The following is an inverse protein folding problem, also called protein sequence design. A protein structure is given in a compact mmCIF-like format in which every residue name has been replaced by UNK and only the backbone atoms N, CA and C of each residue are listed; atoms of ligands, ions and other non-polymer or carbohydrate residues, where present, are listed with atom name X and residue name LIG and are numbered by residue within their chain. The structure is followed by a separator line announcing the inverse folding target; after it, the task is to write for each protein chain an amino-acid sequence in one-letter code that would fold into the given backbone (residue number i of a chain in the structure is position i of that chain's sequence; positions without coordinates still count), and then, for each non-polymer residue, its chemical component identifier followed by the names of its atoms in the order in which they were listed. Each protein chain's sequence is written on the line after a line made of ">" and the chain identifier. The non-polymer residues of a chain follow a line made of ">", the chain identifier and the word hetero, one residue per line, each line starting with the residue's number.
data_IF_910769323885
#
_entry.id   IF_910769323885
#
_cell.length_a   1.000
_cell.length_b   1.000
_cell.length_c   1.000
_cell.angle_alpha   90.00
_cell.angle_beta   90.00
_cell.angle_gamma   90.00
#
_symmetry.space_group_name_H-M   'P 1'
#
loop_
_entity.id
_entity.type
_entity.pdbx_description
1 polymer ?
#
# COMPACT_ATOMS: atom_id res chain seq x y z
N UNK A 1 -26.42 62.14 24.16
CA UNK A 1 -25.90 60.74 24.46
C UNK A 1 -25.37 60.83 22.96
N UNK A 2 -24.24 60.27 22.44
CA UNK A 2 -23.85 60.25 21.02
C UNK A 2 -22.87 58.84 21.44
N UNK A 3 -24.17 57.70 20.61
CA UNK A 3 -23.83 56.37 20.96
C UNK A 3 -23.79 55.64 19.35
N UNK A 4 -22.41 56.64 18.91
CA UNK A 4 -21.81 56.05 18.06
C UNK A 4 -20.81 55.38 18.25
N UNK A 5 -20.52 53.93 17.78
CA UNK A 5 -19.37 52.62 18.24
C UNK A 5 -18.75 52.87 17.43
N UNK A 6 -17.37 53.49 16.81
CA UNK A 6 -16.50 53.46 15.75
C UNK A 6 -16.18 52.16 15.34
N UNK A 7 -16.10 51.29 14.00
CA UNK A 7 -15.86 50.23 13.51
C UNK A 7 -14.52 50.08 13.87
N UNK A 8 -13.94 49.00 14.47
CA UNK A 8 -12.86 48.14 14.56
C UNK A 8 -12.68 47.34 13.43
N UNK A 9 -11.27 47.21 12.68
CA UNK A 9 -11.29 46.73 11.95
C UNK A 9 -10.54 45.32 12.81
N UNK A 10 -10.40 43.86 11.82
CA UNK A 10 -9.74 42.84 12.12
C UNK A 10 -8.41 42.92 11.88
N UNK A 11 -7.83 42.59 13.29
CA UNK A 11 -5.80 43.14 12.76
C UNK A 11 -5.51 41.17 13.00
N UNK A 12 -4.58 40.79 12.08
CA UNK A 12 -4.32 39.43 12.27
C UNK A 12 -2.82 39.69 11.61
N UNK A 13 -2.29 39.00 12.85
CA UNK A 13 -0.77 38.71 13.12
C UNK A 13 -0.19 37.42 12.64
N UNK A 14 0.27 36.73 11.99
CA UNK A 14 0.79 35.69 11.72
C UNK A 14 0.02 34.52 10.29
N UNK A 15 -0.09 33.32 10.30
CA UNK A 15 -0.82 32.62 9.26
C UNK A 15 -2.08 32.57 9.90
N UNK A 16 -3.12 33.22 9.53
CA UNK A 16 -4.76 32.21 9.30
C UNK A 16 -5.02 31.08 8.95
N UNK A 17 -5.32 30.22 9.70
CA UNK A 17 -5.68 29.02 9.65
C UNK A 17 -7.49 28.65 9.61
N UNK A 18 -8.03 27.53 9.22
CA UNK A 18 -9.20 27.15 9.85
C UNK A 18 -9.13 25.89 10.31
N UNK A 19 -9.79 25.56 11.13
CA UNK A 19 -9.87 23.80 11.48
C UNK A 19 -10.14 23.31 10.64
N UNK A 20 -11.29 23.29 9.51
CA UNK A 20 -11.44 22.66 8.09
C UNK A 20 -10.17 22.20 7.62
N UNK A 21 -9.04 23.24 7.49
CA UNK A 21 -8.08 23.19 6.73
C UNK A 21 -6.86 22.53 7.53
N UNK A 22 -6.90 22.26 8.88
CA UNK A 22 -5.88 21.71 9.91
C UNK A 22 -6.49 19.89 9.71
N UNK A 23 -7.57 19.58 9.74
CA UNK A 23 -8.43 18.44 9.96
C UNK A 23 -8.13 17.86 8.30
N UNK A 24 -7.86 18.52 7.47
CA UNK A 24 -6.91 18.18 5.92
C UNK A 24 -6.06 17.05 6.16
N UNK A 25 -5.20 17.95 6.96
CA UNK A 25 -3.63 17.49 7.32
C UNK A 25 -3.79 15.84 7.41
N UNK A 26 -2.23 15.18 6.29
CA UNK A 26 -2.42 13.98 7.04
C UNK A 26 -0.64 13.67 7.05
N UNK A 27 -0.45 12.94 7.56
CA UNK A 27 0.95 12.42 7.42
C UNK A 27 1.12 11.40 6.35
N UNK A 28 2.14 11.77 6.14
CA UNK A 28 3.05 11.33 4.86
C UNK A 28 2.74 12.35 3.95
N UNK A 29 1.92 13.18 3.77
CA UNK A 29 2.09 14.35 2.94
C UNK A 29 3.42 15.21 2.63
N UNK A 30 3.29 15.49 1.26
CA UNK A 30 4.81 16.29 1.34
C UNK A 30 4.42 17.94 1.85
N UNK A 31 6.02 18.25 2.00
CA UNK A 31 5.93 19.91 2.30
C UNK A 31 5.19 20.85 1.25
N UNK A 32 5.31 20.76 0.28
CA UNK A 32 4.97 21.27 -1.11
C UNK A 32 3.09 21.18 -0.84
N UNK A 33 2.82 19.60 -0.73
CA UNK A 33 0.86 19.54 -0.76
C UNK A 33 0.34 20.51 0.77
N UNK A 34 1.09 20.53 1.75
CA UNK A 34 0.71 20.86 3.01
C UNK A 34 0.91 22.24 3.01
N UNK A 35 2.01 23.11 2.07
CA UNK A 35 2.06 24.56 1.53
C UNK A 35 0.83 24.64 0.77
N UNK A 36 0.04 23.99 -0.06
CA UNK A 36 -0.92 24.13 -0.76
C UNK A 36 -2.09 24.18 -0.28
N UNK A 37 -1.89 23.69 1.08
CA UNK A 37 -3.26 23.16 1.71
C UNK A 37 -3.30 24.64 2.94
N UNK A 38 -2.38 24.30 3.53
CA UNK A 38 -2.36 25.40 4.50
C UNK A 38 -1.46 26.65 4.57
N UNK A 39 -0.71 26.90 3.29
CA UNK A 39 0.11 28.23 3.24
C UNK A 39 1.87 27.99 3.74
N UNK A 40 1.71 28.95 3.68
CA UNK A 40 3.60 29.20 3.58
C UNK A 40 3.81 28.84 5.73
N UNK A 41 4.53 28.39 6.12
CA UNK A 41 4.83 29.05 7.64
C UNK A 41 4.83 29.96 7.94
N UNK A 42 4.59 30.45 9.29
CA UNK A 42 5.02 31.38 9.91
C UNK A 42 6.50 32.04 10.50
N UNK A 43 7.17 30.52 10.66
CA UNK A 43 8.32 30.60 11.39
C UNK A 43 9.15 28.81 10.61
N UNK A 44 10.35 29.06 10.30
CA UNK A 44 11.31 28.14 9.95
C UNK A 44 12.43 28.23 10.83
N UNK A 45 12.91 27.13 11.31
CA UNK A 45 13.86 27.36 12.70
C UNK A 45 15.17 27.07 11.63
N UNK A 46 16.01 27.89 11.65
CA UNK A 46 17.26 27.20 10.82
C UNK A 46 17.87 25.96 11.59
N UNK A 47 17.71 26.11 12.73
CA UNK A 47 18.44 24.63 13.54
C UNK A 47 17.74 23.40 12.88
N UNK A 48 16.34 23.71 13.13
CA UNK A 48 15.76 22.16 13.00
C UNK A 48 14.51 22.50 11.93
N UNK A 49 15.05 22.77 10.50
CA UNK A 49 14.79 22.68 9.18
C UNK A 49 14.17 21.92 9.05
N UNK A 50 13.68 21.02 9.57
CA UNK A 50 12.42 19.85 9.63
C UNK A 50 11.08 20.07 10.16
N UNK A 51 10.89 21.41 11.01
CA UNK A 51 9.94 21.40 11.82
C UNK A 51 9.34 22.99 11.14
N UNK A 52 7.71 22.41 11.33
CA UNK A 52 7.16 23.89 10.92
C UNK A 52 6.64 24.75 11.50
N UNK A 53 6.49 26.13 12.28
CA UNK A 53 5.59 26.34 13.18
C UNK A 53 4.73 27.66 12.53
N UNK A 54 3.00 27.59 12.57
CA UNK A 54 2.33 28.46 12.66
C UNK A 54 1.65 29.01 13.51
N UNK A 55 2.27 30.07 13.21
CA UNK A 55 1.48 31.22 14.80
C UNK A 55 0.88 32.20 14.11
N UNK A 56 -0.12 32.23 14.86
CA UNK A 56 -1.13 33.46 15.02
C UNK A 56 -1.67 33.57 15.79
N UNK A 57 -1.79 35.17 16.12
CA UNK A 57 -2.22 36.15 17.30
C UNK A 57 -3.38 37.17 16.91
N UNK A 58 -4.29 37.02 16.30
CA UNK A 58 -5.54 38.24 15.55
C UNK A 58 -6.36 38.07 16.97
N UNK A 59 -6.76 40.03 16.21
CA UNK A 59 -7.64 40.51 17.49
C UNK A 59 -8.88 40.72 16.43
N UNK A 60 -10.05 40.22 16.88
CA UNK A 60 -11.20 40.37 15.43
C UNK A 60 -12.07 41.88 16.25
N UNK A 61 -12.67 42.78 15.47
CA UNK A 61 -12.97 43.70 15.96
C UNK A 61 -14.49 43.73 16.89
N UNK A 62 -14.98 42.26 17.39
CA UNK A 62 -15.41 42.17 17.87
C UNK A 62 -15.12 42.32 19.53
N UNK A 63 -13.59 42.33 19.51
CA UNK A 63 -12.72 41.80 21.09
C UNK A 63 -12.46 40.35 20.59
N UNK A 64 -12.74 39.57 20.41
CA UNK A 64 -12.36 38.41 20.42
C UNK A 64 -10.88 38.37 19.85
N UNK A 65 -10.26 37.53 20.85
CA UNK A 65 -8.78 36.93 20.64
C UNK A 65 -8.49 35.89 20.08
N UNK A 66 -8.15 35.48 18.92
CA UNK A 66 -7.52 33.93 18.37
C UNK A 66 -5.82 34.01 18.18
N UNK A 67 -5.70 33.32 19.33
CA UNK A 67 -4.13 32.50 19.79
C UNK A 67 -3.93 31.37 19.48
N UNK A 68 -3.13 31.28 18.49
CA UNK A 68 -2.65 29.35 18.44
C UNK A 68 -0.99 29.23 17.69
N UNK A 69 -0.78 27.87 18.10
CA UNK A 69 0.20 27.26 17.33
C UNK A 69 0.22 25.83 17.05
N UNK A 70 0.22 26.00 15.68
CA UNK A 70 0.07 24.52 15.36
C UNK A 70 1.45 23.91 14.83
N UNK A 71 2.13 22.84 15.38
CA UNK A 71 3.65 22.66 15.04
C UNK A 71 3.66 21.13 14.28
N UNK A 72 3.99 21.26 13.12
CA UNK A 72 4.69 19.92 11.75
C UNK A 72 5.58 19.36 12.53
N UNK A 73 6.06 18.22 12.25
CA UNK A 73 7.60 18.06 12.04
C UNK A 73 7.53 17.32 10.90
N UNK A 74 8.43 16.98 9.84
CA UNK A 74 9.12 16.42 8.63
C UNK A 74 9.96 15.46 8.91
N UNK A 75 9.77 14.53 8.32
CA UNK A 75 11.18 13.87 8.19
C UNK A 75 11.62 13.70 6.60
N UNK A 76 12.86 14.11 6.35
CA UNK A 76 12.46 14.85 4.76
C UNK A 76 11.87 15.69 4.32
N UNK A 77 11.27 14.82 3.18
CA UNK A 77 9.84 15.47 2.78
C UNK A 77 8.86 15.30 3.06
N UNK A 78 8.47 14.34 3.91
CA UNK A 78 7.36 13.96 4.51
C UNK A 78 6.97 14.42 5.88
N UNK A 79 5.89 14.37 6.08
CA UNK A 79 5.16 15.23 7.39
C UNK A 79 4.80 14.02 7.94
N UNK A 80 5.63 14.03 9.44
CA UNK A 80 5.49 12.83 10.10
C UNK A 80 4.95 12.76 11.69
N UNK A 81 4.31 14.41 12.00
CA UNK A 81 3.94 14.63 13.27
C UNK A 81 2.95 15.86 13.20
N UNK A 82 2.19 16.13 13.69
CA UNK A 82 0.95 16.79 13.79
C UNK A 82 0.92 17.48 15.28
N UNK A 83 1.05 18.15 15.74
CA UNK A 83 0.62 18.80 17.26
C UNK A 83 -0.24 19.67 16.97
N UNK A 84 -1.46 19.60 17.60
CA UNK A 84 -2.66 20.11 17.67
C UNK A 84 -2.78 20.77 18.56
N UNK A 85 -2.35 20.74 19.88
CA UNK A 85 -2.73 20.94 21.54
C UNK A 85 -3.01 22.43 21.59
N UNK A 86 -1.77 23.51 20.79
CA UNK A 86 -2.00 24.72 20.62
C UNK A 86 -2.92 25.38 19.69
N UNK A 87 -4.31 24.71 19.05
CA UNK A 87 -4.87 25.44 18.39
C UNK A 87 -6.50 25.12 18.51
N UNK A 88 -6.51 25.36 20.60
CA UNK A 88 -8.14 25.37 21.09
C UNK A 88 -8.90 26.48 20.78
N UNK A 89 -7.93 28.46 20.64
CA UNK A 89 -8.54 29.59 20.67
C UNK A 89 -9.30 29.50 18.75
N UNK A 90 -8.83 28.16 18.14
CA UNK A 90 -9.56 28.31 16.33
C UNK A 90 -10.94 28.23 16.41
N UNK A 91 -11.66 28.84 15.64
CA UNK A 91 -13.41 28.75 15.70
C UNK A 91 -13.51 27.48 15.23
N UNK A 92 -14.49 27.13 15.87
CA UNK A 92 -15.42 25.53 15.97
C UNK A 92 -15.97 25.16 14.25
N UNK A 93 -16.51 24.15 13.66
CA UNK A 93 -16.55 23.95 12.79
C UNK A 93 -18.01 24.14 12.74
N UNK A 94 -18.32 25.14 11.45
CA UNK A 94 -19.74 25.28 11.00
C UNK A 94 -20.68 24.01 10.94
N UNK A 95 -21.52 23.71 10.84
CA UNK A 95 -22.51 22.56 10.55
C UNK A 95 -22.56 22.00 8.90
N UNK A 96 -21.81 23.32 7.94
CA UNK A 96 -21.48 23.01 6.83
C UNK A 96 -20.38 22.55 6.29
N UNK A 97 -19.27 22.79 7.44
CA UNK A 97 -17.98 22.61 7.36
C UNK A 97 -17.69 21.02 7.97
N UNK A 98 -18.81 20.43 8.80
CA UNK A 98 -18.86 18.68 9.57
C UNK A 98 -19.45 18.27 8.48
N UNK A 99 -20.90 18.32 8.24
CA UNK A 99 -20.80 17.30 7.08
C UNK A 99 -19.90 17.78 5.34
N UNK A 100 -19.33 18.60 5.50
CA UNK A 100 -18.16 18.34 4.24
C UNK A 100 -16.64 17.29 4.52
N UNK A 101 -16.71 17.56 6.30
CA UNK A 101 -15.73 17.09 6.29
C UNK A 101 -15.85 15.60 6.63
N UNK A 102 -17.55 15.12 6.81
CA UNK A 102 -18.19 13.75 7.39
C UNK A 102 -17.82 12.83 6.13
N UNK A 103 -18.69 13.61 4.90
CA UNK A 103 -18.88 13.33 3.32
C UNK A 103 -17.49 13.00 2.97
N UNK A 104 -16.42 13.41 2.94
CA UNK A 104 -14.76 13.33 2.70
C UNK A 104 -14.30 12.35 3.34
N UNK A 105 -14.34 11.47 4.64
CA UNK A 105 -14.24 10.44 5.43
C UNK A 105 -14.64 9.45 5.13
N UNK A 106 -15.85 9.64 4.98
CA UNK A 106 -16.89 8.63 3.98
C UNK A 106 -16.33 8.23 3.05
N UNK A 107 -15.90 8.74 2.17
CA UNK A 107 -15.58 9.03 0.67
C UNK A 107 -14.14 8.01 0.99
N UNK A 108 -13.38 8.56 1.53
CA UNK A 108 -11.75 8.04 1.65
C UNK A 108 -12.06 6.68 1.87
N UNK A 109 -12.82 6.45 2.94
CA UNK A 109 -12.72 4.92 3.79
C UNK A 109 -13.86 4.43 2.43
N UNK A 110 -14.74 4.46 2.01
CA UNK A 110 -14.44 3.68 0.83
C UNK A 110 -13.69 3.25 -0.20
N UNK A 111 -12.65 4.24 -0.53
CA UNK A 111 -11.72 4.40 -1.38
C UNK A 111 -10.86 3.16 -0.83
N UNK A 112 -10.30 3.04 0.17
CA UNK A 112 -9.60 2.46 1.06
C UNK A 112 -10.05 0.98 1.02
N UNK A 113 -11.77 0.88 1.50
CA UNK A 113 -11.99 -0.64 1.36
C UNK A 113 -12.25 -0.84 0.51
N UNK A 114 -12.11 -0.38 -1.08
CA UNK A 114 -12.37 -1.11 -2.83
C UNK A 114 -10.62 -1.51 -2.89
N UNK A 115 -10.06 -0.83 -2.39
CA UNK A 115 -8.55 -0.93 -2.75
C UNK A 115 -8.06 -2.29 -2.19
N UNK A 116 -8.52 -2.42 -0.56
CA UNK A 116 -8.46 -3.41 0.07
C UNK A 116 -8.95 -4.71 -0.86
N UNK A 117 -10.57 -4.75 -0.73
CA UNK A 117 -10.76 -5.60 -1.81
C UNK A 117 -10.22 -6.44 -2.99
N UNK A 118 -10.30 -4.95 -3.80
CA UNK A 118 -9.13 -5.23 -5.04
C UNK A 118 -7.83 -6.23 -4.76
N UNK A 119 -7.03 -6.13 -3.66
CA UNK A 119 -5.77 -6.45 -3.03
C UNK A 119 -6.39 -7.97 -2.79
N UNK A 120 -7.12 -8.18 -2.00
CA UNK A 120 -7.44 -9.42 -1.54
C UNK A 120 -7.87 -10.66 -2.53
N UNK A 121 -8.54 -10.06 -3.38
CA UNK A 121 -9.01 -10.97 -4.59
C UNK A 121 -7.62 -11.33 -5.32
N UNK A 122 -6.98 -10.28 -5.83
CA UNK A 122 -5.52 -10.37 -6.28
C UNK A 122 -4.99 -11.05 -5.78
N UNK A 123 -4.74 -11.26 -4.53
CA UNK A 123 -3.92 -12.40 -3.90
C UNK A 123 -4.23 -14.03 -3.73
N UNK A 124 -5.97 -13.76 -4.02
CA UNK A 124 -6.57 -15.23 -3.82
C UNK A 124 -6.27 -15.52 -4.97
N UNK A 125 -6.45 -15.05 -6.49
CA UNK A 125 -5.94 -15.51 -7.54
C UNK A 125 -4.48 -15.40 -7.56
N UNK A 126 -3.62 -15.07 -7.53
CA UNK A 126 -2.32 -15.39 -7.42
C UNK A 126 -2.12 -16.58 -6.73
N UNK A 127 -2.65 -16.83 -5.86
CA UNK A 127 -2.45 -17.95 -5.37
C UNK A 127 -2.70 -19.37 -5.25
N UNK A 128 -4.40 -18.73 -6.36
CA UNK A 128 -5.42 -20.19 -7.17
C UNK A 128 -3.91 -20.35 -8.27
N UNK A 129 -3.10 -19.34 -8.95
CA UNK A 129 -2.64 -19.77 -9.83
C UNK A 129 -0.99 -20.63 -9.85
N UNK A 130 -0.46 -20.23 -8.40
CA UNK A 130 0.27 -20.90 -7.80
C UNK A 130 0.33 -22.57 -7.46
N UNK A 131 -0.84 -22.49 -7.20
CA UNK A 131 -1.61 -23.86 -6.45
C UNK A 131 -1.61 -24.50 -8.07
N UNK A 132 -2.10 -24.09 -8.97
CA UNK A 132 -2.57 -25.00 -10.11
C UNK A 132 -0.71 -25.14 -10.68
N UNK A 133 -0.08 -24.20 -10.90
CA UNK A 133 1.48 -24.26 -11.62
C UNK A 133 1.94 -25.57 -10.57
N UNK A 134 1.83 -25.76 -9.42
CA UNK A 134 2.59 -26.70 -8.42
C UNK A 134 2.10 -28.31 -8.76
N UNK A 135 0.47 -28.18 -9.38
CA UNK A 135 -0.26 -29.70 -10.14
C UNK A 135 0.26 -29.84 -10.60
N UNK A 136 0.13 -28.63 -11.74
CA UNK A 136 0.87 -29.14 -13.48
C UNK A 136 2.27 -29.57 -13.15
N UNK A 137 3.15 -29.32 -12.33
CA UNK A 137 4.82 -29.70 -12.12
C UNK A 137 4.70 -30.94 -11.60
N UNK A 138 3.42 -31.18 -10.57
CA UNK A 138 3.34 -32.80 -10.07
C UNK A 138 3.65 -33.96 -11.01
N UNK A 139 2.15 -33.20 -11.61
CA UNK A 139 1.33 -33.98 -12.93
C UNK A 139 2.41 -33.93 -13.97
N UNK A 140 3.06 -33.30 -14.42
CA UNK A 140 4.79 -33.44 -15.49
C UNK A 140 5.39 -34.23 -15.24
N UNK A 141 5.94 -34.17 -13.96
CA UNK A 141 6.51 -35.31 -13.22
C UNK A 141 6.65 -36.91 -12.82
N UNK A 142 4.58 -37.33 -12.35
CA UNK A 142 4.34 -38.06 -12.46
C UNK A 142 4.27 -39.04 -14.03
N UNK A 143 3.76 -37.92 -15.02
CA UNK A 143 3.67 -38.06 -16.68
C UNK A 143 5.26 -38.81 -16.99
N UNK A 144 6.31 -38.01 -16.35
CA UNK A 144 7.69 -38.35 -17.13
C UNK A 144 7.84 -39.56 -16.19
N UNK A 145 7.72 -39.96 -15.16
CA UNK A 145 8.23 -41.40 -14.19
C UNK A 145 7.50 -42.59 -15.27
N UNK A 146 6.04 -42.42 -15.24
CA UNK A 146 5.28 -43.34 -16.05
C UNK A 146 5.84 -43.62 -17.06
N UNK A 147 5.96 -42.67 -18.17
CA UNK A 147 6.66 -43.08 -19.17
C UNK A 147 7.84 -43.46 -19.45
N UNK A 148 8.97 -43.78 -18.77
CA UNK A 148 10.11 -43.46 -17.95
C UNK A 148 9.68 -45.64 -17.97
N UNK A 149 8.86 -45.63 -16.96
CA UNK A 149 8.47 -47.23 -16.75
C UNK A 149 8.15 -48.10 -17.74
N UNK A 150 7.17 -47.23 -18.67
CA UNK A 150 6.86 -47.87 -19.94
C UNK A 150 8.01 -48.06 -20.69
N UNK A 151 8.81 -47.25 -21.08
CA UNK A 151 10.02 -47.56 -21.64
C UNK A 151 11.00 -48.75 -20.92
N UNK A 152 10.75 -48.71 -20.49
CA UNK A 152 11.69 -49.43 -19.69
C UNK A 152 10.86 -51.09 -19.77
N UNK A 153 10.31 -51.44 -19.32
CA UNK A 153 9.15 -52.32 -19.67
C UNK A 153 9.40 -53.11 -20.63
N UNK A 154 9.03 -51.95 -22.47
CA UNK A 154 9.24 -52.54 -23.62
C UNK A 154 10.96 -52.86 -23.82
N UNK A 155 11.73 -52.26 -23.22
CA UNK A 155 13.43 -52.75 -23.65
C UNK A 155 13.46 -54.12 -22.96
N UNK A 156 12.59 -54.19 -21.74
CA UNK A 156 12.62 -55.98 -20.85
C UNK A 156 12.00 -57.02 -21.87
N UNK A 157 11.18 -56.33 -22.28
CA UNK A 157 10.28 -57.18 -23.58
C UNK A 157 11.66 -57.67 -24.47
N UNK A 158 11.78 -57.08 -25.55
CA UNK A 158 12.56 -56.82 -26.45
C UNK A 158 14.28 -57.65 -26.26
N UNK A 159 14.37 -57.84 -24.79
CA UNK A 159 15.54 -58.26 -24.53
C UNK A 159 15.47 -59.73 -23.88
N UNK A 160 13.85 -60.14 -23.64
CA UNK A 160 13.51 -61.11 -23.83
C UNK A 160 13.81 -62.29 -25.35
N UNK A 161 13.02 -61.42 -25.54
CA UNK A 161 12.33 -62.18 -27.67
C UNK A 161 14.42 -62.18 -27.93
N UNK A 162 15.07 -61.26 -27.64
CA UNK A 162 16.17 -61.92 -28.07
C UNK A 162 17.07 -62.78 -27.24
N UNK A 163 17.09 -63.18 -26.06
CA UNK A 163 17.43 -64.18 -25.60
C UNK A 163 16.76 -65.17 -25.73
N UNK A 164 15.15 -65.55 -26.28
CA UNK A 164 14.59 -66.30 -26.54
C UNK A 164 15.10 -66.85 -27.93
N UNK A 165 15.28 -66.30 -28.93
CA UNK A 165 16.46 -66.11 -30.13
C UNK A 165 17.77 -66.12 -30.74
N UNK A 166 18.16 -66.02 -29.13
CA UNK A 166 19.76 -66.63 -28.86
C UNK A 166 19.78 -68.39 -28.37
N UNK A 167 18.96 -68.80 -27.62
CA UNK A 167 18.74 -69.67 -27.02
C UNK A 167 18.18 -70.71 -28.40
N UNK A 168 17.51 -70.39 -29.22
CA UNK A 168 17.11 -71.34 -30.46
C UNK A 168 18.51 -71.22 -31.24
N UNK A 169 19.31 -70.20 -31.46
CA UNK A 169 20.14 -70.29 -32.11
C UNK A 169 21.76 -71.45 -31.58
N UNK A 170 21.62 -71.53 -29.98
CA UNK A 170 22.54 -72.17 -29.79
C UNK A 170 22.21 -73.17 -29.38
N UNK A 171 20.65 -73.95 -29.58
CA UNK A 171 20.23 -75.43 -29.39
C UNK A 171 20.46 -75.74 -31.36
N UNK A 172 20.00 -75.06 -32.14
CA UNK A 172 20.73 -75.33 -33.53
C UNK A 172 22.29 -75.57 -33.68
N UNK A 173 23.43 -75.08 -32.69
CA UNK A 173 24.69 -75.11 -32.85
C UNK A 173 25.03 -76.35 -32.21
N UNK A 174 24.12 -77.42 -31.46
CA UNK A 174 24.89 -77.98 -30.54
C UNK A 174 24.18 -79.68 -30.82
N UNK A 175 23.57 -79.75 -32.61
CA UNK A 175 22.98 -80.52 -32.70
C UNK A 175 24.06 -80.68 -34.11
N UNK A 176 25.21 -79.91 -34.54
CA UNK A 176 26.19 -79.95 -35.65
C UNK A 176 27.59 -80.41 -35.00
N UNK A 177 27.66 -80.25 -33.55
CA UNK A 177 29.13 -80.59 -33.17
C UNK A 177 28.94 -82.37 -32.35
N UNK A 178 27.65 -83.03 -32.37
CA UNK A 178 27.87 -84.19 -31.84
C UNK A 178 27.87 -85.09 -33.29
N UNK A 179 28.44 -84.80 -33.90
CA UNK A 179 28.78 -86.12 -35.56
C UNK A 179 30.20 -86.10 -35.75
N UNK A 180 30.82 -86.04 -34.87
CA UNK A 180 32.44 -86.51 -35.20
C UNK A 180 32.93 -87.87 -34.11
#
# INVERSE_FOLDING_TARGET
>A
MSLIKPYKADINQGTVLSRLSINQLKIGMSKKQVQELIGTPSVIDPFHNNQWDYINHSMMGSGEIIRYRLILKFEGVKLVNINTDGISSLPELTDKQKKLQETRIAEEKAKILEEKRLAEEKAKHAEQEKIKAKALEEKAKKLEEENKAKELEEKAKELEEKNKTKELKEKTNLDINSSK
#
